data_IF_895632695015
#
_entry.id   IF_895632695015
#
_cell.length_a   1.000
_cell.length_b   1.000
_cell.length_c   1.000
_cell.angle_alpha   90.00
_cell.angle_beta   90.00
_cell.angle_gamma   90.00
#
_symmetry.space_group_name_H-M   'P 1'
#
loop_
_entity.id
_entity.type
_entity.pdbx_description
1 polymer ?
#
# COMPACT_ATOMS: atom_id res chain seq x y z
N UNK A 1 58.81 13.30 27.08
CA UNK A 1 58.49 13.10 25.66
C UNK A 1 56.93 12.91 26.52
N UNK A 2 56.01 13.74 26.02
CA UNK A 2 54.35 13.54 26.50
C UNK A 2 53.42 13.11 25.14
N UNK A 3 53.12 11.54 25.78
CA UNK A 3 52.19 11.34 25.08
C UNK A 3 50.28 11.91 25.27
N UNK A 4 49.57 12.47 24.24
CA UNK A 4 48.68 13.02 24.97
C UNK A 4 47.31 11.50 24.15
N UNK A 5 46.42 11.52 24.67
CA UNK A 5 45.40 10.32 24.71
C UNK A 5 44.03 10.72 23.30
N UNK A 6 44.34 10.27 22.01
CA UNK A 6 43.20 10.57 21.46
C UNK A 6 41.53 9.57 22.41
N UNK A 7 41.06 10.55 22.57
CA UNK A 7 39.45 10.58 22.83
C UNK A 7 38.86 9.79 21.50
N UNK A 8 38.44 8.50 21.88
CA UNK A 8 37.51 7.93 20.57
C UNK A 8 36.38 8.42 20.84
N UNK A 9 35.41 9.21 19.92
CA UNK A 9 33.78 9.40 20.07
C UNK A 9 33.52 8.36 19.28
N UNK A 10 32.84 7.29 19.67
CA UNK A 10 31.87 6.44 18.14
C UNK A 10 30.50 7.03 18.35
N UNK A 11 30.47 7.50 17.24
CA UNK A 11 29.15 8.50 16.80
C UNK A 11 28.34 7.12 16.07
N UNK A 12 27.14 6.81 17.64
CA UNK A 12 26.07 5.65 17.20
C UNK A 12 25.08 6.46 16.38
N UNK A 13 25.38 5.79 15.11
CA UNK A 13 24.40 6.08 13.75
C UNK A 13 23.03 5.82 14.24
N UNK A 14 21.78 5.86 14.68
CA UNK A 14 20.95 5.19 14.60
C UNK A 14 20.40 5.11 12.51
N UNK A 15 20.50 4.20 12.41
CA UNK A 15 20.03 3.37 11.62
C UNK A 15 18.22 3.72 11.25
N UNK A 16 17.39 4.80 11.39
CA UNK A 16 15.94 4.81 11.00
C UNK A 16 15.53 3.54 9.61
N UNK A 17 15.14 2.29 10.26
CA UNK A 17 14.59 1.55 9.12
C UNK A 17 13.22 2.17 8.46
N UNK A 18 13.85 2.57 7.83
CA UNK A 18 12.30 3.57 6.63
C UNK A 18 11.23 2.36 6.24
N UNK A 19 10.43 2.19 6.65
CA UNK A 19 9.56 2.23 6.58
C UNK A 19 8.53 2.13 5.77
N UNK A 20 8.38 1.10 4.27
CA UNK A 20 7.62 1.72 3.12
C UNK A 20 6.64 1.79 2.98
N UNK A 21 5.84 2.36 2.34
CA UNK A 21 4.59 2.01 2.14
C UNK A 21 3.51 1.31 2.96
N UNK A 22 2.89 1.71 3.89
CA UNK A 22 1.88 0.52 4.16
C UNK A 22 0.55 0.67 4.13
N UNK A 23 -0.57 -0.38 3.69
CA UNK A 23 -1.84 -0.15 3.78
C UNK A 23 -2.24 -0.99 4.96
N UNK A 24 -3.22 -0.13 5.97
CA UNK A 24 -3.64 -0.46 7.18
C UNK A 24 -4.86 -0.94 7.29
N UNK A 25 -6.12 -0.32 6.07
CA UNK A 25 -7.36 -0.70 5.83
C UNK A 25 -7.41 -0.84 4.15
N UNK A 26 -7.66 -1.64 3.80
CA UNK A 26 -8.17 -3.21 4.58
C UNK A 26 -7.35 -3.89 5.18
N UNK A 27 -8.14 -4.53 6.73
CA UNK A 27 -7.53 -5.30 7.32
C UNK A 27 -7.61 -6.59 6.85
N UNK A 28 -6.63 -7.67 7.27
CA UNK A 28 -6.16 -9.06 6.69
C UNK A 28 -8.24 -9.54 7.49
N UNK A 29 -8.48 -10.30 6.99
CA UNK A 29 -9.85 -10.98 7.17
C UNK A 29 -11.57 -10.16 6.78
N UNK A 30 -11.23 -8.78 6.71
CA UNK A 30 -12.28 -7.88 6.14
C UNK A 30 -13.34 -8.22 4.96
N UNK A 31 -14.27 -7.86 5.19
CA UNK A 31 -14.95 -7.80 4.10
C UNK A 31 -15.65 -6.50 3.53
N UNK A 32 -15.48 -6.21 2.27
CA UNK A 32 -15.80 -5.27 1.45
C UNK A 32 -16.75 -5.50 0.96
N UNK A 33 -17.58 -4.68 0.83
CA UNK A 33 -18.63 -4.32 0.04
C UNK A 33 -19.07 -3.62 -1.27
N UNK A 34 -18.85 -4.37 -2.18
CA UNK A 34 -18.53 -3.70 -3.91
C UNK A 34 -19.74 -2.66 -4.23
N UNK A 35 -21.15 -2.28 -3.18
CA UNK A 35 -22.35 -1.78 -4.01
C UNK A 35 -22.07 -0.65 -2.88
N UNK A 36 -21.00 -0.35 -1.74
CA UNK A 36 -21.01 0.32 -1.07
C UNK A 36 -19.73 1.20 -0.91
N UNK A 37 -19.37 3.00 -0.61
CA UNK A 37 -18.25 2.97 0.05
C UNK A 37 -17.55 2.76 0.56
N UNK A 38 -15.75 2.07 0.49
CA UNK A 38 -15.23 1.63 1.92
C UNK A 38 -14.06 2.94 1.60
N UNK A 39 -13.04 2.26 2.47
CA UNK A 39 -11.71 2.98 3.06
C UNK A 39 -10.52 2.51 2.70
N UNK A 40 -9.56 3.01 1.85
CA UNK A 40 -8.31 2.49 1.71
C UNK A 40 -7.33 3.56 2.71
N UNK A 41 -6.42 2.75 3.79
CA UNK A 41 -5.47 3.66 4.38
C UNK A 41 -3.99 3.34 4.95
N UNK A 42 -3.50 3.93 4.55
CA UNK A 42 -2.15 3.66 4.87
C UNK A 42 -0.92 4.57 5.83
N UNK A 43 0.18 3.81 5.75
CA UNK A 43 0.96 4.73 6.73
C UNK A 43 2.17 5.28 5.61
N UNK A 44 3.32 5.90 5.61
CA UNK A 44 4.61 6.03 4.38
C UNK A 44 5.50 7.01 5.36
N UNK A 45 6.24 7.02 4.66
CA UNK A 45 7.95 7.85 5.15
C UNK A 45 7.93 8.59 4.42
N UNK A 46 9.35 9.76 4.69
CA UNK A 46 9.30 10.60 3.86
C UNK A 46 10.40 10.43 2.76
N UNK A 47 10.75 8.75 2.50
CA UNK A 47 11.64 8.21 1.18
C UNK A 47 10.89 7.54 0.46
N UNK A 48 9.55 6.97 0.54
CA UNK A 48 8.52 6.75 -0.07
C UNK A 48 8.26 7.61 -1.55
N UNK A 49 7.82 6.79 -2.41
CA UNK A 49 7.73 7.68 -4.02
C UNK A 49 6.31 8.67 -3.24
N UNK A 50 6.56 9.47 -4.07
CA UNK A 50 5.44 11.00 -3.93
C UNK A 50 4.17 10.69 -4.26
N UNK A 51 4.14 9.59 -5.08
CA UNK A 51 2.84 9.53 -5.54
C UNK A 51 2.64 7.90 -5.69
N UNK A 52 1.42 6.98 -5.68
CA UNK A 52 0.98 5.71 -5.99
C UNK A 52 -0.76 5.70 -6.42
N UNK A 53 -0.54 4.56 -7.30
CA UNK A 53 -2.61 4.32 -7.69
C UNK A 53 -2.28 3.18 -6.92
N UNK A 54 -4.02 3.39 -6.90
CA UNK A 54 -5.15 1.79 -5.52
C UNK A 54 -5.35 0.89 -6.78
N UNK A 55 -4.90 -0.08 -6.72
CA UNK A 55 -5.55 -1.28 -7.68
C UNK A 55 -6.32 -2.20 -6.37
N UNK A 56 -7.34 -2.70 -6.87
CA UNK A 56 -7.75 -3.91 -6.52
C UNK A 56 -7.43 -5.30 -6.76
N UNK A 57 -6.95 -6.25 -6.36
CA UNK A 57 -6.14 -7.48 -6.78
C UNK A 57 -6.50 -8.93 -6.51
N UNK A 58 -6.56 -9.42 -7.26
CA UNK A 58 -6.82 -11.13 -7.24
C UNK A 58 -5.60 -11.67 -7.87
N UNK A 59 -4.40 -12.83 -7.55
CA UNK A 59 -3.88 -12.86 -8.31
C UNK A 59 -3.52 -14.52 -7.81
N UNK A 60 -4.38 -15.10 -7.36
CA UNK A 60 -4.39 -16.74 -7.09
C UNK A 60 -5.12 -17.64 -7.65
N UNK A 61 -6.23 -16.82 -9.10
CA UNK A 61 -6.46 -17.03 -9.74
C UNK A 61 -6.73 -17.25 -11.19
N UNK A 62 -6.32 -18.03 -11.95
CA UNK A 62 -5.91 -17.29 -13.62
C UNK A 62 -7.39 -17.12 -14.43
N UNK A 63 -6.98 -15.82 -14.56
CA UNK A 63 -6.35 -14.76 -15.31
C UNK A 63 -6.44 -13.90 -13.80
N UNK A 64 -5.41 -13.19 -13.99
CA UNK A 64 -5.21 -12.45 -12.46
C UNK A 64 -6.19 -11.68 -13.17
N UNK A 65 -6.69 -10.49 -11.68
CA UNK A 65 -7.22 -9.67 -11.77
C UNK A 65 -6.84 -8.47 -10.98
N UNK A 66 -7.04 -7.09 -12.11
CA UNK A 66 -6.09 -5.92 -11.99
C UNK A 66 -7.27 -5.19 -12.14
N UNK A 67 -8.31 -4.61 -10.93
CA UNK A 67 -8.74 -3.45 -11.11
C UNK A 67 -8.47 -2.42 -10.29
N UNK A 68 -8.82 -1.25 -11.40
CA UNK A 68 -8.26 0.03 -10.89
C UNK A 68 -8.96 1.06 -10.06
N UNK A 69 -8.73 1.36 -8.69
CA UNK A 69 -9.52 2.24 -7.87
C UNK A 69 -9.64 3.73 -8.18
N UNK A 70 -10.18 4.52 -7.74
CA UNK A 70 -10.55 5.36 -8.41
C UNK A 70 -10.31 6.07 -9.75
N UNK A 71 -10.61 4.93 -10.49
CA UNK A 71 -10.36 5.02 -11.89
C UNK A 71 -8.40 5.80 -12.59
N UNK A 72 -7.56 5.04 -11.62
CA UNK A 72 -5.87 5.40 -11.59
C UNK A 72 -6.02 6.98 -11.09
N UNK A 73 -6.87 7.24 -10.15
CA UNK A 73 -6.40 9.03 -9.93
C UNK A 73 -5.01 9.02 -8.97
N UNK A 74 -4.03 9.72 -9.28
CA UNK A 74 -2.57 9.59 -8.52
C UNK A 74 -3.17 10.08 -6.82
N UNK A 75 -2.64 9.21 -5.99
CA UNK A 75 -2.73 9.41 -4.44
C UNK A 75 -1.26 10.11 -4.06
N UNK A 76 -1.19 11.41 -3.30
CA UNK A 76 -0.07 11.90 -2.91
C UNK A 76 0.11 10.90 -1.61
N UNK A 77 1.14 10.70 -1.28
CA UNK A 77 2.00 9.66 -0.40
C UNK A 77 1.81 10.36 1.34
N UNK A 78 2.28 11.66 1.23
CA UNK A 78 2.98 13.03 2.37
C UNK A 78 1.94 11.90 3.42
N UNK A 79 3.06 11.53 4.27
CA UNK A 79 3.20 11.04 5.99
C UNK A 79 1.45 10.02 5.82
N UNK A 80 1.23 9.56 5.01
CA UNK A 80 0.06 8.55 5.22
C UNK A 80 -1.17 9.17 4.75
N UNK A 81 -2.78 8.39 5.07
CA UNK A 81 -3.69 9.02 5.17
C UNK A 81 -4.58 7.70 4.62
N UNK A 82 -6.20 8.53 3.91
CA UNK A 82 -6.83 7.44 4.03
C UNK A 82 -7.65 7.90 2.74
N UNK A 83 -8.12 7.28 1.51
CA UNK A 83 -9.24 8.17 0.90
C UNK A 83 -10.21 6.63 0.61
N UNK A 84 -11.40 7.52 0.33
CA UNK A 84 -12.69 6.50 0.31
C UNK A 84 -13.01 6.23 -1.07
N UNK A 85 -13.23 5.03 -1.64
CA UNK A 85 -13.10 3.82 -2.46
C UNK A 85 -14.90 4.41 -3.00
N UNK A 86 -15.67 5.15 -3.84
CA UNK A 86 -16.84 4.99 -4.51
C UNK A 86 -17.27 3.58 -4.80
N UNK A 87 -18.46 3.39 -4.92
CA UNK A 87 -18.99 2.31 -5.89
C UNK A 87 -19.21 2.77 -7.05
N UNK A 88 -19.30 1.97 -8.36
CA UNK A 88 -18.85 0.69 -8.16
C UNK A 88 -17.17 0.46 -7.88
N UNK A 89 -16.88 -0.55 -6.77
CA UNK A 89 -15.53 -0.87 -6.61
C UNK A 89 -14.44 -1.83 -6.84
N UNK A 90 -15.23 -2.93 -7.60
CA UNK A 90 -15.04 -4.17 -8.01
C UNK A 90 -14.83 -4.41 -9.15
N UNK A 91 -14.05 -5.47 -9.68
CA UNK A 91 -14.35 -6.34 -10.83
C UNK A 91 -15.53 -7.03 -11.09
N UNK A 92 -15.90 -7.14 -12.54
CA UNK A 92 -17.02 -8.44 -12.58
C UNK A 92 -16.74 -9.41 -13.75
N UNK A 93 -17.04 -10.98 -13.84
CA UNK A 93 -17.33 -11.47 -12.26
C UNK A 93 -16.60 -11.22 -11.17
N UNK A 94 -16.45 -11.40 -10.03
CA UNK A 94 -15.91 -11.41 -8.23
C UNK A 94 -15.38 -13.19 -8.56
N UNK A 95 -14.28 -13.06 -7.77
CA UNK A 95 -13.63 -14.62 -7.63
C UNK A 95 -14.03 -14.90 -6.13
N UNK A 96 -13.59 -16.39 -6.25
CA UNK A 96 -14.28 -16.86 -4.55
C UNK A 96 -12.84 -16.84 -3.48
N UNK A 97 -11.50 -16.42 -4.40
CA UNK A 97 -10.20 -16.80 -3.87
C UNK A 97 -10.33 -14.94 -2.97
N UNK A 98 -9.03 -14.85 -2.43
CA UNK A 98 -9.17 -13.56 -1.49
C UNK A 98 -8.80 -12.23 -2.64
N UNK A 99 -8.99 -10.93 -2.27
CA UNK A 99 -8.45 -9.94 -2.63
C UNK A 99 -7.26 -9.15 -1.71
N UNK A 100 -6.61 -8.08 -2.72
CA UNK A 100 -5.57 -7.71 -1.63
C UNK A 100 -5.32 -5.66 -2.29
N UNK A 101 -5.46 -4.87 -1.82
CA UNK A 101 -4.97 -3.68 -2.49
C UNK A 101 -3.62 -3.54 -2.48
N UNK A 102 -3.28 -3.36 -3.85
CA UNK A 102 -2.17 -2.63 -3.60
C UNK A 102 -2.01 -1.28 -3.81
N UNK A 103 -0.74 -0.83 -3.37
CA UNK A 103 -0.36 1.04 -4.31
C UNK A 103 0.28 0.66 -5.46
N UNK A 104 0.66 1.02 -6.58
CA UNK A 104 1.57 0.80 -7.03
C UNK A 104 2.13 1.81 -7.89
N UNK A 105 2.92 1.78 -8.87
CA UNK A 105 2.95 3.05 -10.16
C UNK A 105 1.91 2.90 -11.40
N UNK A 106 1.14 4.07 -11.28
CA UNK A 106 0.14 4.68 -11.92
C UNK A 106 0.69 4.60 -13.15
N UNK A 107 2.01 5.04 -14.14
CA UNK A 107 1.95 3.73 -15.53
C UNK A 107 2.18 2.74 -15.36
N UNK A 108 2.10 1.49 -13.94
CA UNK A 108 2.36 0.52 -14.52
C UNK A 108 1.74 -0.12 -13.08
N UNK A 109 0.49 -1.16 -13.14
CA UNK A 109 0.21 -2.02 -11.51
C UNK A 109 1.11 -3.01 -11.34
N UNK A 110 2.09 -3.36 -11.66
CA UNK A 110 3.35 -4.54 -11.56
C UNK A 110 4.50 -3.78 -10.39
N UNK A 111 4.54 -2.36 -10.89
CA UNK A 111 5.41 -1.76 -10.05
C UNK A 111 5.00 -1.71 -8.70
N UNK A 112 5.17 -2.19 -7.53
CA UNK A 112 4.16 -2.52 -6.43
C UNK A 112 5.26 -2.08 -5.34
N UNK A 113 4.61 -0.68 -4.71
CA UNK A 113 5.29 0.03 -3.46
C UNK A 113 4.42 -0.72 -2.18
N UNK A 114 3.21 -0.64 -2.25
CA UNK A 114 2.29 -1.67 -1.18
C UNK A 114 1.41 -2.60 -1.22
N UNK A 115 0.99 -3.79 -0.90
CA UNK A 115 0.28 -4.50 -0.89
C UNK A 115 -0.73 -4.78 0.41
N UNK A 116 -1.92 -4.95 0.80
CA UNK A 116 -2.20 -5.23 1.87
C UNK A 116 -2.34 -7.01 2.20
N UNK A 117 -2.90 -7.15 3.43
CA UNK A 117 -3.31 -8.39 3.52
C UNK A 117 -4.81 -9.05 3.17
N UNK A 118 -4.81 -9.96 3.17
CA UNK A 118 -6.22 -10.98 2.21
C UNK A 118 -7.32 -10.71 2.73
N UNK A 119 -8.50 -9.76 1.52
CA UNK A 119 -9.78 -9.71 2.57
C UNK A 119 -10.71 -10.20 1.29
N UNK A 120 -11.86 -10.04 2.17
CA UNK A 120 -13.43 -10.65 0.10
C UNK A 120 -13.76 -9.42 0.52
N UNK A 121 -13.99 -9.41 -0.83
CA UNK A 121 -15.00 -8.85 -1.52
C UNK A 121 -16.25 -9.44 -1.76
N UNK A 122 -17.52 -8.25 -2.07
CA UNK A 122 -18.90 -9.22 -1.86
C UNK A 122 -19.90 -7.92 -2.35
N UNK A 123 -20.77 -8.61 -3.26
CA UNK A 123 -21.41 -7.91 -4.12
C UNK A 123 -21.74 -6.51 -3.75
#
# INVERSE_FOLDING_TARGET
MHLTPIISLTLTTLLTTTTAIRIIIPRPGDIIHCNQPWQVCWEAVVTDPPQFCLYLTNFIDFPPQIFPLLGQTPITTDGGGCVTIPPPSCPSPLRTTPYRVRAASCSDPNTIYAESGDFRVVP
#
